data_IF_607702140667
#
_entry.id   IF_607702140667
#
_cell.length_a   1.000
_cell.length_b   1.000
_cell.length_c   1.000
_cell.angle_alpha   90.00
_cell.angle_beta   90.00
_cell.angle_gamma   90.00
#
_symmetry.space_group_name_H-M   'P 1'
#
loop_
_entity.id
_entity.type
_entity.pdbx_description
1 polymer ?
#
# COMPACT_ATOMS: atom_id res chain seq x y z
N UNK A 1 -39.49 -48.60 -33.13
CA UNK A 1 -38.98 -47.18 -33.46
C UNK A 1 -39.93 -46.49 -31.75
N UNK A 2 -38.78 -47.29 -30.87
CA UNK A 2 -39.09 -46.64 -29.59
C UNK A 2 -38.16 -45.24 -29.25
N UNK A 3 -38.67 -43.98 -28.70
CA UNK A 3 -37.71 -43.13 -28.26
C UNK A 3 -38.10 -42.53 -27.00
N UNK A 4 -37.41 -43.18 -25.81
CA UNK A 4 -37.29 -43.02 -23.88
C UNK A 4 -36.75 -41.68 -23.59
N UNK A 5 -37.45 -40.81 -23.10
CA UNK A 5 -36.93 -40.14 -22.29
C UNK A 5 -35.81 -39.78 -21.30
N UNK A 6 -34.26 -38.89 -21.19
CA UNK A 6 -34.33 -39.14 -19.62
C UNK A 6 -33.65 -37.66 -19.84
N UNK A 7 -34.57 -36.97 -18.54
CA UNK A 7 -34.22 -36.41 -17.37
C UNK A 7 -33.18 -35.39 -17.31
N UNK A 8 -33.19 -34.09 -17.10
CA UNK A 8 -32.70 -32.85 -16.76
C UNK A 8 -32.16 -32.94 -15.22
N UNK A 9 -30.69 -32.77 -15.24
CA UNK A 9 -30.32 -32.94 -13.69
C UNK A 9 -30.02 -31.51 -13.71
N UNK A 10 -30.20 -31.06 -12.29
CA UNK A 10 -29.92 -29.19 -12.04
C UNK A 10 -28.62 -29.09 -12.05
N UNK A 11 -28.12 -28.05 -12.93
CA UNK A 11 -26.45 -27.25 -12.54
C UNK A 11 -26.35 -26.53 -11.44
N UNK A 12 -26.56 -27.11 -10.31
CA UNK A 12 -26.25 -26.47 -8.77
C UNK A 12 -24.85 -25.55 -9.14
N UNK A 13 -25.62 -23.84 -9.09
CA UNK A 13 -24.74 -23.15 -8.79
C UNK A 13 -24.19 -23.21 -7.25
N UNK A 14 -22.68 -23.57 -7.11
CA UNK A 14 -22.23 -23.24 -6.16
C UNK A 14 -22.20 -21.96 -6.32
N UNK A 15 -22.10 -21.09 -4.92
CA UNK A 15 -22.00 -19.89 -4.73
C UNK A 15 -20.61 -19.07 -4.28
N UNK A 16 -19.81 -18.84 -5.48
CA UNK A 16 -18.48 -18.29 -4.64
C UNK A 16 -18.28 -17.69 -3.92
N UNK A 17 -17.68 -17.84 -2.89
CA UNK A 17 -18.10 -16.54 -1.96
C UNK A 17 -16.98 -15.13 -2.46
N UNK A 18 -17.29 -13.86 -1.78
CA UNK A 18 -16.69 -12.94 -2.31
C UNK A 18 -15.74 -12.91 -1.82
N UNK A 19 -14.36 -12.92 -2.40
CA UNK A 19 -13.58 -12.46 -1.67
C UNK A 19 -13.32 -11.16 -2.35
N UNK A 20 -13.60 -10.58 -1.30
CA UNK A 20 -13.50 -8.74 -1.38
C UNK A 20 -11.93 -9.21 -0.71
N UNK A 21 -10.74 -8.29 -1.15
CA UNK A 21 -9.60 -8.52 -0.31
C UNK A 21 -9.66 -6.99 1.12
N UNK A 22 -9.73 -8.33 1.84
CA UNK A 22 -9.87 -7.67 3.39
C UNK A 22 -8.29 -7.18 3.84
N UNK A 23 -8.78 -5.54 3.96
CA UNK A 23 -7.19 -5.26 4.08
C UNK A 23 -6.97 -5.65 5.81
N UNK A 24 -5.80 -6.60 6.03
CA UNK A 24 -4.60 -6.84 6.87
C UNK A 24 -5.34 -5.99 8.06
N UNK A 25 -5.88 -6.44 9.48
CA UNK A 25 -6.03 -5.57 10.54
C UNK A 25 -4.70 -5.01 11.02
N UNK A 26 -4.28 -4.13 11.06
CA UNK A 26 -2.80 -3.44 11.58
C UNK A 26 -2.31 -4.19 13.12
N UNK A 27 -1.87 -4.92 13.12
CA UNK A 27 -0.87 -5.34 14.30
C UNK A 27 -0.64 -3.90 15.27
N UNK A 28 -1.32 -3.22 15.92
CA UNK A 28 -0.92 -2.18 16.94
C UNK A 28 -2.27 -1.99 17.55
N UNK A 29 -3.15 -2.79 18.62
CA UNK A 29 -3.95 -1.87 19.48
C UNK A 29 -3.43 -0.63 20.05
N UNK A 30 -3.64 0.57 19.84
CA UNK A 30 -3.40 1.31 19.92
C UNK A 30 -4.28 2.53 19.57
N UNK A 31 -5.66 3.12 20.52
CA UNK A 31 -6.47 4.40 19.61
C UNK A 31 -7.89 3.11 18.81
N UNK A 32 -8.74 2.52 19.85
CA UNK A 32 -9.75 2.38 19.23
C UNK A 32 -10.76 3.45 18.81
N UNK A 33 -10.65 4.23 18.84
CA UNK A 33 -10.92 5.83 18.20
C UNK A 33 -10.77 5.47 16.76
N UNK A 34 -11.67 5.65 15.74
CA UNK A 34 -11.52 5.95 14.31
C UNK A 34 -10.67 7.21 14.04
N UNK A 35 -11.12 8.04 15.35
CA UNK A 35 -10.53 9.80 15.26
C UNK A 35 -9.48 10.79 15.63
N UNK A 36 -8.58 11.13 15.27
CA UNK A 36 -7.23 11.20 15.84
C UNK A 36 -7.03 12.07 17.01
N UNK A 37 -6.04 11.70 17.93
CA UNK A 37 -6.18 12.51 18.85
C UNK A 37 -5.60 13.78 19.33
N UNK A 38 -4.95 14.03 17.99
CA UNK A 38 -4.52 15.55 17.29
C UNK A 38 -4.59 16.10 16.16
N UNK A 39 -5.28 17.58 16.51
CA UNK A 39 -5.45 18.03 15.39
C UNK A 39 -4.76 19.16 15.38
N UNK A 40 -4.42 19.77 14.11
CA UNK A 40 -4.04 20.93 13.56
C UNK A 40 -4.80 21.82 12.43
N UNK A 41 -4.15 22.65 12.22
CA UNK A 41 -5.30 23.60 11.15
C UNK A 41 -4.17 24.51 10.68
N UNK A 42 -4.17 25.10 9.38
CA UNK A 42 -3.44 25.45 8.64
C UNK A 42 -3.99 26.09 7.49
N UNK A 43 -3.73 27.44 6.89
CA UNK A 43 -3.98 27.90 5.68
C UNK A 43 -3.93 27.06 4.61
N UNK A 44 -4.74 26.79 3.54
CA UNK A 44 -5.07 26.13 2.05
C UNK A 44 -3.25 26.74 1.36
N UNK A 45 -3.00 28.21 1.38
CA UNK A 45 -1.58 28.47 0.89
C UNK A 45 -0.28 28.13 1.14
N UNK A 46 -0.13 27.55 2.47
CA UNK A 46 1.17 27.36 3.03
C UNK A 46 1.96 25.89 3.30
N UNK A 47 1.34 25.12 3.01
CA UNK A 47 1.62 23.65 2.89
C UNK A 47 2.75 22.86 1.74
N UNK A 48 4.29 23.38 2.12
CA UNK A 48 4.85 22.32 0.90
C UNK A 48 4.62 20.80 1.61
N UNK A 49 4.86 19.80 0.76
CA UNK A 49 5.08 18.38 0.83
C UNK A 49 5.87 18.13 1.82
N UNK A 50 7.10 18.45 2.07
CA UNK A 50 8.35 18.13 2.89
C UNK A 50 7.89 18.99 4.78
N UNK A 51 6.96 20.46 4.83
CA UNK A 51 6.32 20.64 6.03
C UNK A 51 5.09 19.66 5.99
N UNK A 52 4.55 19.45 5.33
CA UNK A 52 3.15 18.65 5.84
C UNK A 52 4.28 17.25 6.54
N UNK A 53 5.33 16.85 5.75
CA UNK A 53 5.45 15.74 6.83
C UNK A 53 6.33 15.63 7.95
N UNK A 54 6.90 17.35 8.08
CA UNK A 54 7.55 17.59 9.39
C UNK A 54 6.30 17.59 10.17
N UNK A 55 5.33 18.24 9.71
CA UNK A 55 4.13 18.63 10.60
C UNK A 55 2.82 16.92 10.81
N UNK A 56 3.21 16.22 10.48
CA UNK A 56 2.58 15.40 10.26
C UNK A 56 3.71 14.07 11.26
N UNK A 57 5.10 14.00 11.40
CA UNK A 57 5.61 13.34 12.13
C UNK A 57 5.90 13.91 13.71
N UNK A 58 5.81 15.04 13.58
CA UNK A 58 5.77 15.99 14.90
C UNK A 58 4.40 15.78 16.13
N UNK A 59 2.87 15.54 15.36
CA UNK A 59 2.22 15.60 15.68
C UNK A 59 1.06 14.56 15.49
N UNK A 60 1.55 13.81 14.76
CA UNK A 60 0.81 12.76 14.40
C UNK A 60 0.76 11.27 15.78
N UNK A 61 -0.74 10.96 16.26
CA UNK A 61 -0.30 9.98 17.07
C UNK A 61 -1.51 8.67 16.69
N UNK A 62 -0.64 7.60 17.64
CA UNK A 62 -1.23 6.49 16.75
C UNK A 62 -1.10 6.21 15.03
N UNK A 63 -0.55 7.13 14.65
CA UNK A 63 -0.19 6.60 13.17
C UNK A 63 -0.93 7.82 12.19
N UNK A 64 -2.18 8.64 12.97
CA UNK A 64 -3.03 9.44 12.71
C UNK A 64 -2.75 10.93 12.54
N UNK A 65 -3.33 11.95 12.17
CA UNK A 65 -3.36 13.57 12.38
C UNK A 65 -4.76 13.69 12.13
N UNK A 66 -5.36 14.70 12.60
CA UNK A 66 -6.27 15.94 12.11
C UNK A 66 -5.65 16.87 11.42
N UNK A 67 -5.52 17.08 9.94
CA UNK A 67 -5.76 18.77 9.66
C UNK A 67 -7.32 19.29 9.04
N UNK A 68 -7.23 20.42 9.25
CA UNK A 68 -8.21 21.51 9.01
C UNK A 68 -7.31 22.27 7.78
N UNK A 69 -7.97 22.56 7.18
CA UNK A 69 -7.10 23.15 6.07
C UNK A 69 -8.40 24.14 5.17
N UNK A 70 -8.39 25.49 6.24
CA UNK A 70 -9.16 26.52 5.80
C UNK A 70 -8.60 27.43 4.55
N UNK A 71 -9.72 27.81 3.88
CA UNK A 71 -9.39 28.38 2.34
C UNK A 71 -9.32 30.18 2.24
N UNK A 72 -9.96 30.51 3.35
CA UNK A 72 -10.12 31.79 3.82
C UNK A 72 -9.10 32.81 4.84
N UNK A 73 -8.78 33.54 4.85
CA UNK A 73 -7.76 34.24 6.19
C UNK A 73 -8.89 34.85 7.49
N UNK A 74 -9.72 34.18 6.94
CA UNK A 74 -10.79 34.57 8.65
C UNK A 74 -10.34 33.98 9.69
N UNK A 75 -8.83 33.20 9.12
CA UNK A 75 -7.83 32.36 10.52
C UNK A 75 -8.28 33.08 11.74
N UNK A 76 -8.34 34.15 11.97
CA UNK A 76 -7.32 34.92 13.46
C UNK A 76 -9.03 34.82 14.35
N UNK A 77 -10.30 35.02 14.05
CA UNK A 77 -11.39 35.73 14.85
C UNK A 77 -12.07 34.26 15.67
N UNK A 78 -11.54 33.52 15.98
CA UNK A 78 -12.55 32.25 15.90
C UNK A 78 -11.31 31.11 16.76
N UNK A 79 -10.07 31.31 16.17
CA UNK A 79 -9.19 30.77 17.56
C UNK A 79 -8.80 31.19 18.51
N UNK A 80 -9.56 32.43 18.99
CA UNK A 80 -9.65 32.73 20.32
C UNK A 80 -10.85 31.64 21.34
N UNK A 81 -11.14 30.83 20.95
CA UNK A 81 -11.68 29.69 21.85
C UNK A 81 -10.21 28.86 22.16
N UNK A 82 -10.52 28.44 23.66
CA UNK A 82 -9.33 28.23 24.62
C UNK A 82 -8.80 26.62 24.30
N UNK A 83 -8.82 26.36 23.24
CA UNK A 83 -8.57 24.52 22.90
C UNK A 83 -7.77 24.98 21.44
N UNK A 84 -6.97 25.67 20.99
CA UNK A 84 -6.24 26.30 19.95
C UNK A 84 -4.46 26.58 20.31
N UNK A 85 -3.43 26.36 20.12
CA UNK A 85 -2.41 26.38 20.72
C UNK A 85 -1.70 27.03 19.57
N UNK A 86 -1.01 28.06 19.28
CA UNK A 86 -0.22 28.94 18.25
C UNK A 86 0.87 28.73 18.31
N UNK A 87 1.73 27.50 16.88
CA UNK A 87 2.69 27.32 17.08
C UNK A 87 3.41 27.87 15.67
N UNK A 88 4.87 28.69 15.88
CA UNK A 88 5.47 29.20 14.45
C UNK A 88 6.12 28.13 13.59
N UNK A 89 6.64 26.81 14.27
CA UNK A 89 7.51 25.85 13.43
C UNK A 89 7.18 24.25 13.27
N UNK A 90 7.57 23.95 11.87
CA UNK A 90 8.06 24.65 10.64
C UNK A 90 7.52 25.80 9.79
N UNK A 91 6.14 26.12 10.16
CA UNK A 91 5.27 26.85 9.38
C UNK A 91 4.26 27.44 10.54
N UNK A 92 3.79 28.51 10.73
CA UNK A 92 1.95 28.74 11.44
C UNK A 92 1.03 27.82 11.55
N UNK A 93 0.91 27.22 12.22
CA UNK A 93 -0.17 26.66 12.61
C UNK A 93 -0.83 26.21 13.68
N UNK A 94 -1.88 25.95 13.94
CA UNK A 94 -2.76 26.01 15.20
C UNK A 94 -2.99 24.50 15.74
N UNK A 95 -2.80 24.30 16.94
CA UNK A 95 -2.53 22.75 17.45
C UNK A 95 -3.54 22.42 18.60
N UNK A 96 -4.63 21.43 18.96
CA UNK A 96 -5.18 20.80 19.32
C UNK A 96 -5.47 19.79 19.83
N UNK A 97 -5.63 19.20 20.81
CA UNK A 97 -5.51 17.52 21.19
C UNK A 97 -7.06 17.28 21.97
N UNK A 98 -7.96 18.20 22.25
CA UNK A 98 -9.29 18.66 23.01
C UNK A 98 -9.97 18.48 21.60
N UNK A 99 -10.01 19.03 20.57
CA UNK A 99 -11.29 19.61 19.46
C UNK A 99 -11.87 18.50 18.71
N UNK A 100 -13.04 18.29 19.41
CA UNK A 100 -13.83 17.56 18.58
C UNK A 100 -14.72 18.24 17.35
N UNK A 101 -14.57 17.18 16.18
CA UNK A 101 -14.76 17.98 14.74
C UNK A 101 -16.43 18.14 14.90
N UNK A 102 -17.31 19.04 14.21
CA UNK A 102 -18.69 18.84 14.21
C UNK A 102 -18.91 19.41 12.51
N UNK A 103 -18.79 17.76 12.06
CA UNK A 103 -19.14 18.11 10.54
C UNK A 103 -20.27 17.50 9.75
N UNK A 104 -20.85 17.88 8.89
CA UNK A 104 -22.11 17.25 8.22
C UNK A 104 -21.82 16.28 7.34
N UNK A 105 -21.33 16.28 6.02
CA UNK A 105 -21.40 15.32 5.28
C UNK A 105 -19.48 15.06 4.84
N UNK A 106 -19.47 13.75 4.40
CA UNK A 106 -18.35 13.31 3.59
C UNK A 106 -18.31 14.10 2.47
N UNK A 107 -17.30 14.63 2.25
CA UNK A 107 -16.88 15.46 0.69
C UNK A 107 -16.96 14.53 -0.67
N UNK A 108 -17.31 14.95 -1.37
CA UNK A 108 -16.76 14.07 -2.37
C UNK A 108 -15.51 14.66 -3.59
N UNK A 109 -14.81 14.08 -3.82
CA UNK A 109 -13.30 14.50 -3.92
C UNK A 109 -12.92 15.10 -5.18
N UNK A 110 -13.86 15.23 -5.95
CA UNK A 110 -13.75 15.84 -7.72
C UNK A 110 -13.68 17.34 -7.57
N UNK A 111 -13.85 18.03 -6.42
CA UNK A 111 -13.41 19.02 -6.15
C UNK A 111 -11.82 19.75 -6.77
N UNK A 112 -11.51 20.87 -7.33
CA UNK A 112 -10.48 20.85 -7.67
C UNK A 112 -9.23 21.41 -6.73
N UNK A 113 -9.85 21.90 -5.19
CA UNK A 113 -9.58 22.24 -4.06
C UNK A 113 -8.92 21.34 -3.83
N UNK A 114 -9.98 20.06 -3.78
CA UNK A 114 -9.89 18.55 -2.60
C UNK A 114 -8.90 18.10 -3.34
N UNK A 115 -8.83 18.17 -4.97
CA UNK A 115 -8.05 17.13 -5.69
C UNK A 115 -6.50 17.55 -5.35
N UNK A 116 -6.77 19.37 -5.34
CA UNK A 116 -5.31 19.45 -5.06
C UNK A 116 -4.51 19.38 -3.65
N UNK A 117 -5.52 19.33 -2.31
CA UNK A 117 -5.11 18.62 -0.99
C UNK A 117 -4.79 17.21 -1.43
N UNK A 118 -5.38 16.77 -1.59
CA UNK A 118 -4.94 14.80 -2.10
C UNK A 118 -3.83 14.69 -3.11
N UNK A 119 -3.39 15.29 -3.97
CA UNK A 119 -2.50 15.75 -4.60
C UNK A 119 -1.29 16.06 -3.58
N UNK A 120 -1.44 16.97 -2.82
CA UNK A 120 -0.52 17.49 -1.71
C UNK A 120 -0.07 16.11 -0.86
N UNK A 121 -0.84 15.72 -0.01
CA UNK A 121 -0.94 14.74 0.92
C UNK A 121 -0.40 12.95 -0.07
N UNK A 122 -0.34 13.04 -0.85
CA UNK A 122 0.27 12.06 -1.55
C UNK A 122 1.70 12.08 -2.04
N UNK A 123 2.08 13.79 -2.44
CA UNK A 123 3.28 14.10 -2.49
C UNK A 123 4.51 14.02 -0.93
N UNK A 124 4.10 13.99 -0.04
CA UNK A 124 4.25 13.67 1.39
C UNK A 124 4.47 12.18 1.94
N UNK A 125 3.63 11.48 1.11
CA UNK A 125 3.60 10.05 1.56
C UNK A 125 2.62 9.50 2.36
N UNK A 126 1.84 10.44 2.34
CA UNK A 126 0.66 10.82 3.33
C UNK A 126 -0.82 10.32 2.22
N UNK A 127 -2.22 9.76 3.48
CA UNK A 127 -3.03 9.37 2.55
C UNK A 127 -4.36 10.21 3.15
N UNK A 128 -5.35 10.68 2.77
CA UNK A 128 -6.43 10.88 3.72
C UNK A 128 -7.34 9.61 3.36
N UNK A 129 -7.74 9.35 5.21
CA UNK A 129 -8.73 8.58 5.12
C UNK A 129 -10.22 8.74 5.22
N UNK A 130 -10.21 10.12 5.59
CA UNK A 130 -11.73 10.71 5.98
C UNK A 130 -11.39 11.75 5.69
N UNK A 131 -12.06 13.12 4.51
CA UNK A 131 -12.05 13.81 4.48
C UNK A 131 -13.87 14.61 4.79
N UNK A 132 -14.31 15.45 5.88
CA UNK A 132 -14.88 16.10 6.06
C UNK A 132 -15.25 17.79 5.81
N UNK A 133 -16.40 17.99 5.07
CA UNK A 133 -16.56 19.61 5.24
C UNK A 133 -16.78 20.07 6.55
N UNK A 134 -16.18 20.91 7.20
CA UNK A 134 -16.23 21.72 8.54
C UNK A 134 -17.56 23.03 8.54
N UNK A 135 -17.17 23.65 6.82
CA UNK A 135 -17.46 24.87 6.57
C UNK A 135 -17.41 24.94 4.92
N UNK A 136 -18.35 25.96 4.73
CA UNK A 136 -17.83 26.42 3.29
C UNK A 136 -16.39 26.28 2.58
N UNK A 137 -15.70 26.97 3.81
CA UNK A 137 -14.43 27.20 3.56
C UNK A 137 -12.93 26.48 3.69
N UNK A 138 -13.59 25.39 4.32
CA UNK A 138 -12.67 24.47 5.56
C UNK A 138 -13.40 23.36 5.76
N UNK A 139 -12.26 22.40 5.08
CA UNK A 139 -12.00 20.95 5.25
C UNK A 139 -11.03 20.08 6.54
N UNK A 140 -11.96 19.17 7.48
CA UNK A 140 -11.12 18.53 7.74
C UNK A 140 -10.65 17.38 7.17
N UNK A 141 -8.97 16.96 7.14
CA UNK A 141 -8.70 15.39 6.35
C UNK A 141 -8.43 14.81 7.93
N UNK A 142 -8.42 13.61 7.96
CA UNK A 142 -8.13 12.43 8.48
C UNK A 142 -7.05 12.13 8.13
N UNK A 143 -5.70 12.41 7.91
CA UNK A 143 -4.32 11.52 7.83
C UNK A 143 -3.81 10.54 7.90
N UNK A 144 -3.17 9.45 7.23
CA UNK A 144 -2.62 8.17 8.22
C UNK A 144 -0.89 8.24 6.90
N UNK A 145 -0.08 7.62 7.31
CA UNK A 145 0.95 6.91 6.65
C UNK A 145 0.84 6.08 6.47
N UNK A 146 0.62 5.59 4.89
CA UNK A 146 0.34 3.98 4.29
C UNK A 146 2.03 3.45 4.73
N UNK A 147 1.64 2.11 4.83
CA UNK A 147 3.14 1.19 4.68
C UNK A 147 4.08 1.68 3.49
N UNK A 148 3.55 1.77 2.71
CA UNK A 148 3.71 2.50 1.22
C UNK A 148 2.91 2.89 0.27
N UNK A 149 3.79 4.04 -0.31
CA UNK A 149 2.60 5.12 -1.12
C UNK A 149 3.23 5.40 -2.13
N UNK A 150 2.90 5.37 -3.70
CA UNK A 150 2.95 5.64 -4.91
C UNK A 150 3.16 7.00 -5.22
N UNK A 151 4.33 8.00 -5.41
CA UNK A 151 4.23 8.77 -6.00
C UNK A 151 2.78 9.13 -7.08
N UNK A 152 2.47 10.30 -7.69
CA UNK A 152 1.59 10.57 -8.58
C UNK A 152 2.80 10.13 -9.82
N UNK A 153 2.20 10.00 -10.88
CA UNK A 153 2.97 9.00 -12.72
C UNK A 153 3.81 10.49 -13.14
N UNK A 154 3.60 11.88 -12.47
CA UNK A 154 4.41 12.92 -13.30
C UNK A 154 5.43 13.00 -12.36
N UNK A 155 5.49 12.28 -11.25
CA UNK A 155 6.79 12.77 -10.73
C UNK A 155 8.17 11.24 -10.82
N UNK A 156 7.30 10.16 -11.19
CA UNK A 156 8.05 8.90 -11.55
C UNK A 156 9.27 9.65 -12.89
N UNK A 157 10.49 9.74 -12.75
CA UNK A 157 11.30 9.47 -13.50
C UNK A 157 11.54 8.49 -14.48
N UNK A 158 10.62 8.88 -15.73
CA UNK A 158 10.37 7.37 -16.79
C UNK A 158 11.74 7.25 -17.01
N UNK A 159 12.33 6.29 -16.66
CA UNK A 159 13.73 5.62 -17.57
C UNK A 159 13.42 4.98 -18.65
N UNK A 160 13.89 5.02 -19.40
CA UNK A 160 14.11 4.34 -20.59
C UNK A 160 14.86 3.38 -20.81
N UNK A 161 14.24 2.48 -21.16
CA UNK A 161 14.13 0.68 -21.14
C UNK A 161 15.31 0.84 -22.04
N UNK A 162 15.60 1.51 -23.06
CA UNK A 162 16.74 1.17 -24.35
C UNK A 162 18.32 1.46 -23.06
N UNK A 163 19.07 0.99 -23.39
CA UNK A 163 20.23 0.52 -23.21
C UNK A 163 20.92 2.15 -23.58
N UNK A 164 21.80 3.24 -22.67
CA UNK A 164 22.17 4.29 -22.77
C UNK A 164 23.38 3.99 -23.93
N UNK A 165 23.37 4.92 -25.00
CA UNK A 165 24.79 5.16 -26.14
C UNK A 165 25.93 5.19 -25.40
N UNK A 166 25.91 5.70 -24.41
CA UNK A 166 27.53 5.90 -23.54
C UNK A 166 27.56 4.72 -22.24
N UNK A 167 26.83 3.83 -21.98
CA UNK A 167 27.28 2.91 -21.10
C UNK A 167 26.78 3.40 -19.55
N UNK A 168 27.17 4.72 -19.03
CA UNK A 168 26.85 5.48 -17.79
C UNK A 168 25.75 5.70 -17.58
N UNK A 169 24.25 5.60 -18.25
CA UNK A 169 22.96 5.40 -17.75
C UNK A 169 21.80 4.47 -17.69
N UNK A 170 22.27 3.18 -17.15
CA UNK A 170 21.94 1.91 -17.16
C UNK A 170 20.72 2.66 -16.38
N UNK A 171 19.78 1.52 -16.62
CA UNK A 171 18.22 1.20 -15.63
C UNK A 171 18.74 0.33 -14.70
N UNK A 172 19.88 0.54 -13.42
CA UNK A 172 20.24 0.37 -12.27
C UNK A 172 19.43 1.05 -11.37
N UNK A 173 18.73 0.30 -10.76
CA UNK A 173 18.11 0.91 -9.49
C UNK A 173 19.37 1.18 -8.87
N UNK A 174 19.21 2.39 -7.83
CA UNK A 174 20.11 2.74 -6.51
C UNK A 174 20.08 1.64 -5.92
N UNK A 175 20.61 1.45 -4.76
CA UNK A 175 20.59 0.42 -3.35
C UNK A 175 19.47 0.90 -2.81
N UNK A 176 19.10 2.14 -2.47
CA UNK A 176 18.08 2.70 -1.77
C UNK A 176 16.30 2.08 -2.75
N UNK A 177 16.35 2.61 -4.43
CA UNK A 177 15.56 1.54 -4.40
C UNK A 177 15.47 0.55 -4.53
N UNK A 178 16.23 -0.11 -4.81
CA UNK A 178 16.54 -2.37 -3.98
C UNK A 178 16.29 -2.26 -2.79
N UNK A 179 16.47 -1.67 -1.81
CA UNK A 179 15.68 -1.86 -0.43
C UNK A 179 14.20 -1.64 -0.42
N UNK A 180 13.71 -0.31 -1.17
CA UNK A 180 12.48 0.01 -1.01
C UNK A 180 11.63 -1.23 -1.64
N UNK A 181 12.66 -1.60 -2.68
CA UNK A 181 11.79 -2.93 -3.30
C UNK A 181 11.40 -4.35 -2.82
N UNK A 182 12.68 -4.55 -2.39
CA UNK A 182 12.07 -5.78 -1.35
C UNK A 182 11.51 -5.82 0.16
N UNK A 183 11.84 -4.23 0.90
CA UNK A 183 10.66 -4.04 1.78
C UNK A 183 8.93 -4.20 1.52
N UNK A 184 8.80 -3.45 0.30
CA UNK A 184 7.42 -4.15 -0.99
C UNK A 184 7.47 -4.83 -1.20
N UNK A 185 8.07 -6.22 -1.41
CA UNK A 185 8.26 -7.26 -1.84
C UNK A 185 7.70 -8.00 -0.36
N UNK A 186 8.48 -7.99 1.24
CA UNK A 186 8.11 -8.36 2.17
C UNK A 186 6.92 -8.20 2.77
N UNK A 187 6.10 -6.56 2.61
CA UNK A 187 5.09 -6.07 3.15
C UNK A 187 4.04 -6.92 2.14
N UNK A 188 3.99 -7.27 1.13
CA UNK A 188 2.94 -7.93 -0.01
C UNK A 188 2.68 -9.64 0.45
N UNK A 189 3.70 -10.21 0.68
CA UNK A 189 4.14 -11.60 0.64
C UNK A 189 3.97 -12.08 2.32
N UNK A 190 4.71 -11.18 3.16
CA UNK A 190 4.72 -11.85 4.20
C UNK A 190 3.33 -10.92 5.41
N UNK A 191 3.06 -9.67 4.96
CA UNK A 191 1.78 -8.88 6.33
C UNK A 191 0.74 -9.14 5.48
N UNK A 192 0.52 -8.76 4.14
CA UNK A 192 -0.50 -9.08 3.58
C UNK A 192 -1.58 -10.52 3.19
N UNK A 193 -0.70 -10.93 2.74
CA UNK A 193 -1.46 -13.01 2.71
C UNK A 193 -1.11 -13.39 4.08
N UNK A 194 -1.96 -13.56 4.63
CA UNK A 194 -2.22 -14.83 5.79
C UNK A 194 -1.83 -15.77 5.96
N UNK A 195 -0.93 -16.25 7.25
CA UNK A 195 -0.18 -17.54 6.99
C UNK A 195 -0.78 -18.95 6.55
N UNK A 196 -2.34 -18.33 6.97
CA UNK A 196 -3.25 -19.88 6.64
C UNK A 196 -3.63 -19.69 5.43
N UNK A 197 -3.39 -18.73 4.32
CA UNK A 197 -3.63 -18.80 2.86
C UNK A 197 -2.16 -19.30 2.03
N UNK A 198 -1.18 -19.31 2.81
CA UNK A 198 0.11 -19.50 2.05
C UNK A 198 0.23 -20.88 1.31
N UNK A 199 -0.54 -21.92 2.18
CA UNK A 199 -0.75 -23.46 1.70
C UNK A 199 -1.71 -23.46 0.41
N UNK A 200 -2.49 -22.53 0.67
CA UNK A 200 -4.09 -22.53 -0.64
C UNK A 200 -3.33 -22.42 -1.83
N UNK A 201 -4.48 -23.34 -2.77
CA UNK A 201 -4.21 -22.90 -4.56
C UNK A 201 -5.63 -22.35 -4.74
N UNK A 202 -5.92 -21.21 -4.38
CA UNK A 202 -6.79 -20.21 -4.84
C UNK A 202 -7.35 -20.24 -6.07
N UNK A 203 -5.91 -20.82 -7.09
CA UNK A 203 -6.35 -20.98 -8.60
C UNK A 203 -6.37 -22.42 -8.96
N UNK A 204 -6.74 -23.38 -9.68
CA UNK A 204 -6.67 -24.61 -9.88
C UNK A 204 -5.37 -24.90 -10.85
N UNK A 205 -5.06 -23.85 -11.45
CA UNK A 205 -3.75 -23.83 -12.46
C UNK A 205 -2.32 -23.35 -11.91
N UNK A 206 -2.49 -22.61 -10.43
CA UNK A 206 -1.43 -21.97 -10.29
C UNK A 206 -0.99 -22.83 -9.29
N UNK A 207 0.87 -22.32 -9.10
CA UNK A 207 0.79 -23.09 -7.31
C UNK A 207 0.55 -21.98 -6.13
N UNK A 208 0.65 -22.69 -5.30
CA UNK A 208 0.57 -21.95 -3.94
C UNK A 208 1.09 -20.93 -3.44
N UNK A 209 0.61 -19.91 -2.55
CA UNK A 209 1.21 -18.43 -2.82
C UNK A 209 2.46 -18.32 -1.90
N UNK A 210 2.75 -19.57 -1.05
CA UNK A 210 4.50 -20.39 -0.27
C UNK A 210 5.30 -20.38 -1.57
N UNK A 211 5.02 -20.92 -3.26
CA UNK A 211 5.64 -21.16 -3.66
C UNK A 211 6.29 -19.93 -4.67
N UNK A 212 5.27 -19.28 -4.43
CA UNK A 212 6.24 -16.99 -5.57
C UNK A 212 6.76 -16.69 -4.35
N UNK A 213 6.29 -17.30 -2.90
CA UNK A 213 7.62 -16.37 -2.06
C UNK A 213 9.01 -17.23 -1.90
N UNK A 214 9.56 -18.46 -2.45
CA UNK A 214 10.60 -18.41 -2.99
C UNK A 214 10.80 -18.18 -4.24
N UNK A 215 9.99 -18.41 -5.00
CA UNK A 215 10.58 -18.62 -7.04
C UNK A 215 10.92 -17.22 -7.35
N UNK A 216 10.52 -16.47 -6.99
CA UNK A 216 10.98 -14.98 -7.17
C UNK A 216 12.38 -14.48 -6.98
N UNK A 217 12.31 -14.71 -5.20
CA UNK A 217 14.08 -14.46 -5.08
C UNK A 217 14.90 -15.31 -5.96
N UNK A 218 14.46 -16.71 -6.11
CA UNK A 218 15.50 -17.90 -6.57
C UNK A 218 15.71 -17.40 -7.94
N UNK A 219 14.87 -17.38 -8.76
CA UNK A 219 14.97 -16.67 -10.30
C UNK A 219 15.74 -15.40 -10.12
N UNK A 220 15.63 -14.42 -9.44
CA UNK A 220 16.64 -13.29 -9.45
C UNK A 220 17.44 -13.89 -9.21
N UNK A 221 18.02 -14.28 -8.02
CA UNK A 221 19.41 -15.17 -7.41
C UNK A 221 20.20 -15.64 -8.75
N UNK A 222 19.45 -16.33 -9.62
CA UNK A 222 19.94 -17.47 -10.56
C UNK A 222 20.47 -15.82 -11.52
N UNK A 223 19.57 -15.09 -11.82
CA UNK A 223 20.05 -14.00 -12.81
C UNK A 223 21.04 -13.33 -12.46
N UNK A 224 21.21 -12.89 -11.10
CA UNK A 224 22.22 -11.67 -11.03
C UNK A 224 23.30 -12.96 -11.12
N UNK A 225 23.89 -13.95 -10.19
CA UNK A 225 24.93 -14.89 -10.39
C UNK A 225 25.07 -15.24 -11.57
N UNK A 226 23.93 -15.70 -12.86
CA UNK A 226 24.65 -15.92 -14.09
C UNK A 226 25.41 -14.39 -14.52
N UNK A 227 24.85 -13.63 -14.12
CA UNK A 227 25.43 -12.18 -14.88
C UNK A 227 26.80 -11.81 -14.41
N UNK A 228 26.90 -11.74 -13.07
CA UNK A 228 28.21 -11.86 -12.75
C UNK A 228 29.16 -13.15 -12.46
N UNK A 229 28.57 -13.87 -12.91
CA UNK A 229 30.15 -15.23 -13.13
C UNK A 229 30.18 -15.52 -11.47
N UNK A 230 28.95 -15.75 -10.41
CA UNK A 230 29.43 -16.25 -9.34
C UNK A 230 28.02 -17.43 -9.09
N UNK A 231 27.97 -18.08 -7.52
CA UNK A 231 27.29 -19.21 -7.98
C UNK A 231 26.11 -18.62 -6.54
N UNK A 232 24.99 -19.98 -6.33
CA UNK A 232 23.80 -19.51 -6.04
C UNK A 232 24.15 -19.10 -4.34
N UNK A 233 23.66 -18.32 -3.62
CA UNK A 233 23.41 -17.82 -2.73
C UNK A 233 23.13 -18.57 -1.21
N UNK A 234 23.65 -18.89 -0.17
CA UNK A 234 23.14 -19.59 0.42
C UNK A 234 21.68 -19.69 0.87
N UNK A 235 20.93 -20.87 1.18
CA UNK A 235 20.97 -22.06 1.03
C UNK A 235 20.87 -22.22 -0.42
N UNK A 236 21.93 -22.74 -0.80
CA UNK A 236 22.20 -23.26 -2.42
C UNK A 236 21.21 -24.14 -2.72
N UNK A 237 20.29 -25.21 -2.02
CA UNK A 237 19.41 -25.84 -2.08
C UNK A 237 18.08 -25.58 -2.21
N UNK A 238 17.84 -24.19 -2.42
CA UNK A 238 17.10 -23.40 -2.78
C UNK A 238 16.47 -23.64 -4.46
N UNK A 239 18.02 -23.50 -5.21
CA UNK A 239 17.83 -23.60 -6.09
C UNK A 239 17.12 -24.63 -6.80
N UNK A 240 17.62 -25.74 -6.31
CA UNK A 240 16.75 -27.09 -6.78
C UNK A 240 14.92 -27.30 -6.43
N UNK A 241 14.48 -26.79 -5.56
CA UNK A 241 13.25 -26.46 -5.42
C UNK A 241 12.12 -25.81 -5.96
N UNK A 242 12.62 -24.16 -6.14
CA UNK A 242 12.11 -22.71 -6.59
C UNK A 242 12.73 -22.71 -8.32
N UNK A 243 13.86 -23.16 -9.22
CA UNK A 243 13.89 -22.97 -10.67
C UNK A 243 12.78 -23.25 -11.32
N UNK A 244 11.60 -23.90 -10.68
CA UNK A 244 10.53 -24.38 -11.88
C UNK A 244 10.09 -23.38 -12.36
N UNK A 245 9.23 -23.86 -13.04
CA UNK A 245 8.91 -22.94 -14.15
C UNK A 245 7.43 -22.55 -13.05
N UNK A 246 6.54 -21.44 -13.56
CA UNK A 246 5.17 -20.96 -12.91
C UNK A 246 4.06 -21.54 -13.10
N UNK A 247 4.08 -22.45 -13.95
CA UNK A 247 2.63 -23.12 -14.20
C UNK A 247 2.75 -24.81 -13.64
N UNK A 248 1.97 -25.15 -12.65
CA UNK A 248 1.98 -26.85 -12.59
C UNK A 248 1.31 -27.43 -13.80
N UNK A 249 2.27 -28.61 -13.90
CA UNK A 249 1.93 -29.77 -15.20
C UNK A 249 0.40 -29.76 -15.42
N UNK A 250 -0.16 -29.87 -16.52
CA UNK A 250 -1.72 -29.70 -16.78
C UNK A 250 -1.88 -31.23 -17.57
N UNK A 251 -1.08 -31.94 -17.41
CA UNK A 251 -1.20 -32.96 -18.15
C UNK A 251 -1.16 -34.14 -17.62
N UNK A 252 -0.56 -34.23 -15.71
CA UNK A 252 -0.30 -35.93 -15.53
C UNK A 252 -0.26 -35.20 -13.74
N UNK A 253 -1.50 -35.37 -12.50
CA UNK A 253 -1.33 -34.89 -11.26
C UNK A 253 -0.62 -35.99 -10.70
N UNK A 254 -0.12 -37.00 -11.46
CA UNK A 254 0.73 -38.02 -11.02
C UNK A 254 2.42 -38.44 -11.66
N UNK A 255 2.58 -37.28 -12.17
CA UNK A 255 4.17 -37.30 -12.77
C UNK A 255 4.96 -36.14 -12.03
N UNK A 256 5.32 -36.97 -10.43
CA UNK A 256 6.71 -36.19 -10.08
C UNK A 256 7.91 -36.33 -10.63
N UNK A 257 7.97 -35.41 -11.19
CA UNK A 257 9.42 -35.44 -11.73
C UNK A 257 10.45 -35.42 -10.59
N UNK A 258 11.49 -35.83 -10.88
CA UNK A 258 12.30 -36.54 -9.40
C UNK A 258 12.81 -35.08 -8.61
N UNK A 259 12.40 -34.93 -8.03
CA UNK A 259 12.74 -33.68 -7.21
C UNK A 259 12.10 -33.90 -5.60
N UNK A 260 13.18 -33.38 -4.93
CA UNK A 260 12.99 -33.06 -3.38
C UNK A 260 10.96 -32.55 -3.12
N UNK A 261 10.86 -32.93 -2.05
CA UNK A 261 10.00 -32.19 -1.55
C UNK A 261 9.72 -30.79 -0.85
N UNK A 262 8.61 -29.99 -1.00
CA UNK A 262 9.26 -28.53 -0.16
C UNK A 262 9.11 -28.88 1.02
N UNK A 263 9.71 -28.19 2.09
CA UNK A 263 10.00 -28.32 2.99
C UNK A 263 8.43 -28.10 4.18
N UNK A 264 8.46 -28.94 4.99
CA UNK A 264 7.07 -28.85 5.47
C UNK A 264 7.54 -28.63 7.36
N UNK A 265 7.78 -27.18 7.50
CA UNK A 265 7.16 -26.72 8.87
C UNK A 265 7.85 -25.50 8.98
#
# INVERSE_FOLDING_TARGET
MHYSSSSSDGSSRSGSPDTRATTPPASSECCNSHFPASYIRILASLPSSSTLEALFEKHASCGRLGLVIDDDAQFANDVGQKEWTKVADPVEHCVSKSYTPIGSQPILTTDSIQAGHLRLFSLASLRSVLSIALSAHSTLHVLEKPAFSYLPLTYITAHSFAPSTDGKSGNIPSIDEWKTLWANWDLITLKMIPPSMLHQKPIDLRHKCLFYIGHIPTFLDMLISKSIGGEATEPKWFWKIFERGIDPHVDDPNHCHVHLPPPSS
#
